data_IF_894723921528
#
_entry.id   IF_894723921528
#
_cell.length_a   1.000
_cell.length_b   1.000
_cell.length_c   1.000
_cell.angle_alpha   90.00
_cell.angle_beta   90.00
_cell.angle_gamma   90.00
#
_symmetry.space_group_name_H-M   'P 1'
#
loop_
_entity.id
_entity.type
_entity.pdbx_description
1 polymer ?
#
# COMPACT_ATOMS: atom_id res chain seq x y z
N UNK A 1 14.89 0.71 16.00
CA UNK A 1 13.45 1.43 16.04
C UNK A 1 12.49 0.34 15.42
N UNK A 2 11.30 0.20 16.03
CA UNK A 2 10.11 -0.76 15.38
C UNK A 2 9.47 -0.15 14.40
N UNK A 3 9.19 -0.76 13.18
CA UNK A 3 8.06 -0.78 12.33
C UNK A 3 7.07 0.33 12.51
N UNK A 4 6.61 1.70 12.52
CA UNK A 4 5.32 1.56 12.75
C UNK A 4 3.85 0.79 12.13
N UNK A 5 3.14 0.30 13.08
CA UNK A 5 2.11 -0.26 12.46
C UNK A 5 1.23 -0.39 11.47
N UNK A 6 0.77 1.03 11.29
CA UNK A 6 0.23 1.56 9.92
C UNK A 6 0.76 1.12 8.66
N UNK A 7 2.34 1.05 8.93
CA UNK A 7 3.04 0.35 7.49
C UNK A 7 3.03 -0.84 7.44
N UNK A 8 2.45 -1.56 8.47
CA UNK A 8 1.95 -3.41 8.37
C UNK A 8 0.77 -3.60 8.41
N UNK A 9 -0.05 -2.45 7.88
CA UNK A 9 -2.08 -2.37 7.80
C UNK A 9 -1.29 -3.31 5.99
N UNK A 10 -2.72 -4.05 6.42
CA UNK A 10 -2.83 -5.13 4.48
C UNK A 10 -3.13 -3.80 3.64
N UNK A 11 -3.29 -4.40 2.41
CA UNK A 11 -3.27 -3.83 1.29
C UNK A 11 -4.65 -4.03 0.23
N UNK A 12 -5.81 -3.81 1.23
CA UNK A 12 -7.05 -4.10 0.78
C UNK A 12 -7.44 -3.04 -0.32
N UNK A 13 -8.29 -4.52 -1.48
CA UNK A 13 -8.93 -3.70 -2.25
C UNK A 13 -9.90 -3.14 -2.06
N UNK A 14 -10.88 -1.95 -2.74
CA UNK A 14 -11.92 -1.38 -2.44
C UNK A 14 -12.97 -2.59 -2.45
N UNK A 15 -14.13 -2.20 -1.91
CA UNK A 15 -14.96 -3.52 -2.40
C UNK A 15 -15.77 -3.44 -3.81
N UNK A 16 -15.24 -3.87 -4.57
CA UNK A 16 -16.17 -4.04 -5.93
C UNK A 16 -17.76 -4.68 -6.11
N UNK A 17 -18.60 -3.45 -6.74
CA UNK A 17 -20.03 -3.89 -7.00
C UNK A 17 -20.25 -5.09 -7.90
N UNK A 18 -21.24 -5.75 -7.57
CA UNK A 18 -21.60 -6.99 -8.73
C UNK A 18 -22.14 -6.39 -9.97
N UNK A 19 -22.41 -5.44 -9.92
CA UNK A 19 -22.91 -4.72 -11.07
C UNK A 19 -22.29 -3.19 -11.37
N UNK A 20 -21.62 -2.33 -12.28
CA UNK A 20 -21.48 -1.52 -12.63
C UNK A 20 -21.59 -0.70 -14.08
N UNK A 21 -21.23 0.46 -14.08
CA UNK A 21 -21.38 0.61 -15.29
C UNK A 21 -20.35 0.80 -16.02
N UNK A 22 -19.76 1.10 -17.02
CA UNK A 22 -18.29 1.98 -17.36
C UNK A 22 -17.34 2.71 -17.19
N UNK A 23 -18.53 3.64 -16.68
CA UNK A 23 -17.69 5.43 -15.74
C UNK A 23 -16.95 4.63 -14.07
N UNK A 24 -18.53 3.78 -13.64
CA UNK A 24 -17.94 3.39 -12.54
C UNK A 24 -16.52 2.12 -12.39
N UNK A 25 -16.16 1.65 -13.86
CA UNK A 25 -15.20 0.12 -13.94
C UNK A 25 -13.73 1.45 -13.67
N UNK A 26 -14.13 2.75 -14.47
CA UNK A 26 -13.11 3.50 -14.61
C UNK A 26 -12.13 4.30 -13.13
N UNK A 27 -13.35 4.77 -12.34
CA UNK A 27 -13.21 4.93 -11.09
C UNK A 27 -12.96 4.06 -10.17
N UNK A 28 -13.23 2.89 -10.23
CA UNK A 28 -12.39 1.52 -9.68
C UNK A 28 -11.33 1.51 -9.77
N UNK A 29 -10.74 1.46 -11.26
CA UNK A 29 -9.19 1.01 -11.65
C UNK A 29 -8.46 2.19 -11.08
N UNK A 30 -8.94 4.01 -10.90
CA UNK A 30 -8.31 4.83 -10.61
C UNK A 30 -7.80 4.62 -8.71
N UNK A 31 -8.85 4.03 -8.59
CA UNK A 31 -9.15 3.64 -6.76
C UNK A 31 -7.79 2.39 -6.65
N UNK A 32 -8.14 1.27 -7.18
CA UNK A 32 -7.22 0.44 -7.46
C UNK A 32 -5.79 0.54 -7.18
N UNK A 33 -5.64 1.39 -8.55
CA UNK A 33 -4.20 2.45 -8.47
C UNK A 33 -3.99 2.76 -7.33
N UNK A 34 -4.55 3.53 -6.29
CA UNK A 34 -4.39 4.30 -5.73
C UNK A 34 -3.68 3.64 -4.36
N UNK A 35 -4.65 2.76 -4.28
CA UNK A 35 -4.49 1.30 -3.05
C UNK A 35 -2.84 0.60 -3.26
N UNK A 36 -2.13 0.60 -4.53
CA UNK A 36 -1.53 -0.08 -4.81
C UNK A 36 -0.02 1.00 -4.59
N UNK A 37 -0.24 2.57 -4.88
CA UNK A 37 0.59 3.50 -4.85
C UNK A 37 1.08 3.99 -3.29
N UNK A 38 0.09 4.05 -2.44
CA UNK A 38 0.11 3.82 -1.19
C UNK A 38 0.83 2.58 -0.45
N UNK A 39 0.19 1.12 -0.64
CA UNK A 39 1.21 0.31 -0.37
C UNK A 39 2.57 0.14 -0.52
N UNK A 40 2.94 0.57 -2.37
CA UNK A 40 4.50 0.61 -2.55
C UNK A 40 5.15 1.73 -1.62
N UNK A 41 4.63 2.83 -1.20
CA UNK A 41 5.32 3.91 -0.27
C UNK A 41 5.33 2.85 1.22
N UNK A 42 4.42 2.67 1.54
CA UNK A 42 4.63 1.82 3.09
C UNK A 42 5.60 0.84 3.07
N UNK A 43 6.00 -0.31 1.88
CA UNK A 43 7.07 -0.98 1.55
C UNK A 43 8.26 -0.17 1.37
N UNK A 44 8.08 0.69 0.54
CA UNK A 44 9.36 1.54 0.50
C UNK A 44 9.81 1.85 2.10
N UNK A 45 9.04 2.51 2.94
CA UNK A 45 9.28 2.93 4.23
C UNK A 45 10.11 1.84 5.20
N UNK A 46 9.50 0.59 5.10
CA UNK A 46 10.13 -0.48 5.55
C UNK A 46 11.08 -0.78 4.99
N UNK A 47 11.54 -0.43 4.19
CA UNK A 47 12.62 -1.31 3.46
C UNK A 47 13.85 -0.10 3.69
N UNK A 48 13.42 1.02 4.07
CA UNK A 48 14.36 2.18 4.54
C UNK A 48 14.82 2.03 6.12
N UNK A 49 13.25 1.54 6.87
CA UNK A 49 14.02 1.35 8.22
C UNK A 49 14.74 0.25 8.55
N UNK A 50 14.08 -1.32 7.66
CA UNK A 50 15.33 -2.42 7.73
C UNK A 50 16.73 -2.21 7.14
N UNK A 51 16.90 -0.88 5.75
CA UNK A 51 18.40 -0.63 6.06
C UNK A 51 18.91 -0.18 7.41
N UNK A 52 18.27 0.83 7.69
CA UNK A 52 19.17 1.56 8.73
C UNK A 52 19.70 0.74 9.97
N UNK A 53 18.70 -0.45 10.39
CA UNK A 53 18.81 -1.31 11.13
C UNK A 53 19.98 -2.58 11.10
N UNK A 54 20.26 -2.90 9.49
CA UNK A 54 21.40 -3.59 9.06
C UNK A 54 22.92 -2.19 9.21
N UNK A 55 22.76 -1.32 8.80
CA UNK A 55 23.89 -0.44 9.00
C UNK A 55 24.22 -0.27 10.61
N UNK A 56 23.37 -0.36 11.42
CA UNK A 56 24.14 0.00 12.56
C UNK A 56 24.14 -1.47 13.41
N UNK A 57 24.18 -2.49 12.32
CA UNK A 57 24.25 -4.01 13.16
C UNK A 57 25.65 -4.50 13.09
N UNK A 58 26.53 -3.56 11.94
CA UNK A 58 27.51 -3.57 11.29
C UNK A 58 28.63 -2.85 12.37
#
# INVERSE_FOLDING_TARGET
MPIPMHLLADCLPPVIADTMTWGDSLLLNAQLLAVIEQCNLDKQAIRQIEQTRQVTHE
#
